data_IF_320134651171
#
_entry.id   IF_320134651171
#
_cell.length_a   1.000
_cell.length_b   1.000
_cell.length_c   1.000
_cell.angle_alpha   90.00
_cell.angle_beta   90.00
_cell.angle_gamma   90.00
#
_symmetry.space_group_name_H-M   'P 1'
#
loop_
_entity.id
_entity.type
_entity.pdbx_description
1 polymer ?
#
# COMPACT_ATOMS: atom_id res chain seq x y z
N UNK A 1 -8.91 4.50 16.08
CA UNK A 1 -7.36 4.09 16.55
C UNK A 1 -6.67 4.72 15.11
N UNK A 2 -5.08 4.36 15.64
CA UNK A 2 -4.14 5.25 14.92
C UNK A 2 -3.70 4.46 13.83
N UNK A 3 -3.42 4.66 12.32
CA UNK A 3 -3.17 3.62 11.11
C UNK A 3 -1.55 4.73 11.07
N UNK A 4 -0.77 4.45 11.06
CA UNK A 4 0.78 4.73 10.43
C UNK A 4 0.69 4.03 9.25
N UNK A 5 0.92 5.09 7.80
CA UNK A 5 1.56 4.66 6.66
C UNK A 5 2.68 4.99 6.89
N UNK A 6 3.74 4.14 5.84
CA UNK A 6 4.87 4.73 5.37
C UNK A 6 5.00 4.22 4.16
N UNK A 7 5.17 5.43 3.29
CA UNK A 7 5.76 5.18 1.72
C UNK A 7 6.86 5.37 1.19
N UNK A 8 7.68 3.75 1.00
CA UNK A 8 9.12 4.62 0.90
C UNK A 8 9.50 4.08 -0.51
N UNK A 9 10.04 5.09 -1.31
CA UNK A 9 10.62 5.46 -2.65
C UNK A 9 11.47 5.60 -3.12
N UNK A 10 12.88 5.54 -4.24
CA UNK A 10 13.78 6.53 -4.24
C UNK A 10 14.89 6.47 -3.25
N UNK A 11 14.68 5.76 -2.24
CA UNK A 11 15.60 5.41 -0.88
C UNK A 11 15.54 6.57 0.02
N UNK A 12 14.11 6.96 0.01
CA UNK A 12 13.13 7.52 0.59
C UNK A 12 12.08 7.30 1.22
N UNK A 13 11.61 7.79 2.72
CA UNK A 13 10.34 7.40 3.06
C UNK A 13 9.63 8.11 3.90
N UNK A 14 8.47 8.73 3.22
CA UNK A 14 7.42 9.63 4.06
C UNK A 14 6.51 8.93 5.03
N UNK A 15 5.76 9.22 5.81
CA UNK A 15 5.66 8.83 6.86
C UNK A 15 3.86 9.87 7.46
N UNK A 16 3.16 9.14 7.70
CA UNK A 16 1.84 9.81 8.26
C UNK A 16 1.13 8.44 8.90
N UNK A 17 0.80 9.45 9.97
CA UNK A 17 -0.13 9.04 11.14
C UNK A 17 -1.74 9.56 10.91
N UNK A 18 -2.87 8.91 11.02
CA UNK A 18 -4.11 8.86 10.48
C UNK A 18 -5.28 8.39 11.87
N UNK A 19 -6.43 8.77 11.84
CA UNK A 19 -7.22 8.63 12.65
C UNK A 19 -8.17 7.65 12.22
N UNK A 20 -8.49 6.83 12.20
CA UNK A 20 -9.66 5.76 11.87
C UNK A 20 -10.58 5.39 12.54
N UNK A 21 -11.79 4.64 12.27
CA UNK A 21 -13.12 4.23 12.76
C UNK A 21 -12.68 2.91 13.07
N UNK A 22 -12.82 2.54 13.67
CA UNK A 22 -12.79 0.86 13.83
C UNK A 22 -13.90 0.03 12.89
N UNK A 23 -13.40 -0.53 12.03
CA UNK A 23 -13.85 -1.44 10.68
C UNK A 23 -13.46 -0.70 9.31
N UNK A 24 -13.24 0.81 9.70
CA UNK A 24 -12.81 1.53 8.12
C UNK A 24 -12.00 0.40 7.02
N UNK A 25 -12.53 1.03 6.06
CA UNK A 25 -11.63 0.15 5.24
C UNK A 25 -10.34 0.39 4.74
N UNK A 26 -9.38 0.29 4.95
CA UNK A 26 -7.78 0.72 4.51
C UNK A 26 -7.45 1.23 3.63
N UNK A 27 -8.16 1.01 2.24
CA UNK A 27 -8.19 1.78 0.94
C UNK A 27 -8.61 2.74 0.96
N UNK A 28 -10.02 2.73 1.48
CA UNK A 28 -10.89 4.29 1.45
C UNK A 28 -10.02 4.86 2.52
N UNK A 29 -9.62 4.77 3.75
CA UNK A 29 -8.54 5.45 4.54
C UNK A 29 -7.09 6.16 3.76
N UNK A 30 -6.50 5.15 2.66
CA UNK A 30 -5.38 5.83 2.09
C UNK A 30 -6.21 6.69 0.83
N UNK A 31 -7.10 6.49 0.15
CA UNK A 31 -7.82 7.33 -0.92
C UNK A 31 -7.62 8.75 -0.33
N UNK A 32 -8.17 8.69 1.41
CA UNK A 32 -8.71 10.05 2.14
C UNK A 32 -7.20 10.77 2.18
N UNK A 33 -5.91 10.39 1.83
CA UNK A 33 -4.88 10.38 2.77
C UNK A 33 -3.75 11.01 1.39
N UNK A 34 -3.72 10.25 0.34
CA UNK A 34 -2.77 10.42 -0.55
C UNK A 34 -3.17 10.51 -2.02
N UNK A 35 -2.74 10.59 -2.87
CA UNK A 35 -3.43 10.83 -4.62
C UNK A 35 -2.52 9.28 -4.61
N UNK A 36 -3.80 8.34 -5.45
CA UNK A 36 -3.84 6.96 -5.84
C UNK A 36 -3.82 7.36 -7.42
N UNK A 37 -3.02 6.63 -7.93
CA UNK A 37 -3.51 5.69 -9.40
C UNK A 37 -3.59 4.03 -9.55
N UNK A 38 -4.54 3.57 -9.80
CA UNK A 38 -4.57 2.23 -9.42
C UNK A 38 -5.62 1.71 -10.90
N UNK A 39 -5.68 0.44 -11.36
CA UNK A 39 -6.73 -0.52 -11.48
C UNK A 39 -7.26 -1.15 -10.35
N UNK A 40 -8.64 -1.98 -10.29
CA UNK A 40 -9.13 -1.90 -10.14
C UNK A 40 -8.77 -3.52 -10.54
N UNK A 41 -8.77 -5.18 -9.95
CA UNK A 41 -8.60 -6.30 -10.12
C UNK A 41 -9.44 -7.39 -9.05
N UNK A 42 -9.54 -8.48 -9.94
CA UNK A 42 -10.27 -9.50 -9.23
C UNK A 42 -9.65 -9.90 -7.37
N UNK A 43 -8.13 -9.35 -7.52
CA UNK A 43 -7.70 -9.47 -6.36
C UNK A 43 -7.18 -8.50 -5.46
N UNK A 44 -8.01 -7.18 -5.90
CA UNK A 44 -8.19 -6.03 -4.87
C UNK A 44 -7.03 -4.62 -5.78
N UNK A 45 -7.32 -3.98 -5.37
CA UNK A 45 -6.36 -2.79 -5.93
C UNK A 45 -4.87 -2.78 -6.55
N UNK A 46 -5.01 -2.98 -8.00
CA UNK A 46 -3.37 -2.63 -8.33
C UNK A 46 -2.69 -1.28 -8.51
N UNK A 47 -1.85 -0.75 -7.17
CA UNK A 47 -1.62 0.50 -7.18
C UNK A 47 -0.28 0.70 -7.89
N UNK A 48 -0.34 1.60 -9.07
CA UNK A 48 0.36 2.13 -10.20
C UNK A 48 1.30 3.89 -9.70
N UNK A 49 0.60 4.28 -8.71
CA UNK A 49 1.17 5.67 -8.12
C UNK A 49 0.54 6.31 -7.12
N UNK A 50 1.66 6.53 -6.35
CA UNK A 50 1.16 6.82 -4.69
C UNK A 50 2.09 8.38 -4.72
N UNK A 51 1.39 9.46 -4.67
CA UNK A 51 1.50 10.95 -4.62
C UNK A 51 2.55 11.14 -5.90
N UNK A 52 1.63 10.63 -7.08
CA UNK A 52 2.80 11.22 -8.24
C UNK A 52 4.09 10.15 -8.50
N UNK A 53 4.36 9.30 -7.59
CA UNK A 53 5.47 8.32 -7.98
C UNK A 53 4.83 7.20 -8.51
N UNK A 54 5.31 7.13 -9.95
CA UNK A 54 4.60 5.32 -10.19
C UNK A 54 6.07 4.67 -9.68
N UNK A 55 5.59 3.24 -9.92
CA UNK A 55 6.20 2.18 -10.18
C UNK A 55 7.21 2.23 -11.15
N UNK A 56 8.71 1.72 -11.31
CA UNK A 56 9.13 1.48 -12.97
C UNK A 56 8.48 0.72 -13.45
N UNK A 57 9.29 0.06 -14.71
CA UNK A 57 9.17 -0.63 -15.46
C UNK A 57 8.83 -2.61 -15.15
N UNK A 58 10.01 -2.46 -14.37
CA UNK A 58 10.47 -3.99 -12.89
C UNK A 58 9.96 -4.02 -12.24
N UNK A 59 9.08 -3.25 -11.67
CA UNK A 59 8.87 -2.67 -10.13
C UNK A 59 7.11 -2.85 -10.08
N UNK A 60 7.39 -2.58 -8.92
CA UNK A 60 5.61 -2.82 -8.43
C UNK A 60 6.10 -2.07 -6.71
N UNK A 61 4.53 -1.30 -6.18
CA UNK A 61 4.13 -1.34 -5.20
C UNK A 61 3.89 -1.92 -4.41
N UNK A 62 4.58 -2.71 -3.57
CA UNK A 62 4.43 -3.64 -2.61
C UNK A 62 3.64 -3.03 -1.70
N UNK A 63 2.42 -4.06 -1.13
CA UNK A 63 1.99 -3.60 0.50
C UNK A 63 2.42 -4.71 1.55
N UNK A 64 2.88 -4.07 2.38
CA UNK A 64 2.69 -4.78 4.03
C UNK A 64 1.90 -4.54 4.78
N UNK A 65 1.51 -4.82 5.66
CA UNK A 65 0.69 -4.69 6.53
C UNK A 65 1.38 -5.37 7.96
N UNK A 66 1.68 -4.02 8.87
CA UNK A 66 1.97 -4.82 10.29
C UNK A 66 3.02 -5.54 10.18
N UNK A 67 4.03 -4.69 9.22
CA UNK A 67 5.44 -5.58 8.87
C UNK A 67 5.32 -6.95 7.72
N UNK A 68 4.19 -8.11 7.55
CA UNK A 68 4.28 -8.77 7.07
C UNK A 68 3.80 -8.66 5.33
N UNK A 69 3.84 -8.85 4.49
CA UNK A 69 3.65 -8.57 2.93
C UNK A 69 2.61 -9.06 2.29
N UNK A 70 1.77 -8.06 2.30
CA UNK A 70 0.47 -8.58 2.25
C UNK A 70 -0.24 -9.54 1.20
N UNK A 71 -0.82 -10.47 1.54
CA UNK A 71 -1.62 -11.64 0.76
C UNK A 71 -2.47 -11.75 -0.15
N UNK A 72 -3.24 -9.92 0.04
CA UNK A 72 -4.35 -9.38 -0.36
C UNK A 72 -4.23 -8.23 -0.65
N UNK A 73 -5.06 -7.60 -1.63
CA UNK A 73 -5.31 -6.22 -2.18
C UNK A 73 -5.54 -5.25 -0.35
N UNK A 74 -4.90 -3.91 -0.43
CA UNK A 74 -5.43 -3.37 0.49
C UNK A 74 -7.08 -2.94 1.01
N UNK A 75 -7.53 -2.90 0.06
CA UNK A 75 -9.13 -3.12 -0.04
C UNK A 75 -10.06 -4.28 0.60
N UNK A 76 -9.28 -4.64 1.05
CA UNK A 76 -9.68 -6.19 1.72
C UNK A 76 -8.95 -5.89 3.28
N UNK A 77 -8.89 -4.75 3.76
CA UNK A 77 -8.66 -4.95 5.66
C UNK A 77 -9.21 -4.21 5.87
N UNK A 78 -10.39 -4.35 6.97
CA UNK A 78 -10.98 -3.64 8.01
C UNK A 78 -9.97 -3.36 8.97
N UNK A 79 -10.12 -2.36 9.43
CA UNK A 79 -9.31 -1.57 10.40
C UNK A 79 -9.77 -1.75 11.97
N UNK A 80 -9.26 -2.79 12.60
CA UNK A 80 -9.91 -2.83 13.73
C UNK A 80 -9.43 -3.03 15.08
N UNK A 81 -7.81 -2.11 15.12
CA UNK A 81 -7.08 -1.87 15.40
C UNK A 81 -6.24 -1.08 15.03
N UNK A 82 -5.23 -0.31 15.97
CA UNK A 82 -4.45 0.29 15.03
C UNK A 82 -3.22 -0.51 14.40
N UNK A 83 -2.93 -0.35 13.48
CA UNK A 83 -2.54 -0.80 12.21
C UNK A 83 -0.90 0.15 11.36
N UNK A 84 -0.17 -0.62 10.91
CA UNK A 84 0.79 0.03 10.45
C UNK A 84 0.62 -0.54 8.92
N UNK A 85 0.58 0.21 8.05
CA UNK A 85 0.62 0.10 6.19
C UNK A 85 1.66 0.47 5.99
N UNK A 86 2.49 -0.13 5.15
CA UNK A 86 3.54 0.12 4.42
C UNK A 86 3.26 0.18 2.35
N UNK A 87 3.80 0.89 2.21
CA UNK A 87 3.86 0.88 0.50
C UNK A 87 5.06 0.97 0.05
N UNK A 88 5.75 -0.14 -0.62
CA UNK A 88 7.70 0.03 -1.08
C UNK A 88 7.41 -0.30 -2.31
N UNK A 89 8.29 0.43 -3.42
CA UNK A 89 8.68 0.09 -4.36
C UNK A 89 9.50 -1.23 -4.43
N UNK A 90 9.15 -2.39 -4.98
CA UNK A 90 9.73 -3.56 -5.07
C UNK A 90 10.60 -3.70 -6.65
N UNK A 91 11.10 -4.94 -6.97
CA UNK A 91 11.74 -5.37 -8.43
C UNK A 91 10.78 -6.66 -8.32
N UNK A 92 10.37 -6.86 -9.51
CA UNK A 92 9.58 -7.79 -9.59
C UNK A 92 10.92 -9.32 -9.99
N UNK A 93 10.92 -10.40 -8.95
CA UNK A 93 11.21 -11.52 -9.50
C UNK A 93 11.33 -12.41 -10.35
N UNK A 94 12.18 -12.04 -11.25
CA UNK A 94 12.07 -13.04 -12.46
C UNK A 94 12.86 -14.35 -12.42
N UNK A 95 13.66 -14.27 -11.91
CA UNK A 95 14.87 -15.53 -11.52
C UNK A 95 14.18 -16.97 -11.52
N UNK A 96 13.12 -16.81 -11.37
CA UNK A 96 12.18 -18.34 -11.35
C UNK A 96 11.39 -18.76 -12.40
N UNK A 97 12.52 -17.77 -13.79
CA UNK A 97 11.69 -18.26 -15.38
C UNK A 97 13.21 -18.56 -16.56
N UNK A 98 13.72 -18.88 -15.72
CA UNK A 98 15.21 -19.13 -16.26
C UNK A 98 15.41 -20.32 -17.49
#
# INVERSE_FOLDING_TARGET
MKISFEITANGSTESKIVEAGKGSNAFEVMKANFQLEYNETAYGAFIQSINGINAGNDEYWALYVNGAYADKGINQYSLEKDTNIEWKIEKVDLSGFS
#
